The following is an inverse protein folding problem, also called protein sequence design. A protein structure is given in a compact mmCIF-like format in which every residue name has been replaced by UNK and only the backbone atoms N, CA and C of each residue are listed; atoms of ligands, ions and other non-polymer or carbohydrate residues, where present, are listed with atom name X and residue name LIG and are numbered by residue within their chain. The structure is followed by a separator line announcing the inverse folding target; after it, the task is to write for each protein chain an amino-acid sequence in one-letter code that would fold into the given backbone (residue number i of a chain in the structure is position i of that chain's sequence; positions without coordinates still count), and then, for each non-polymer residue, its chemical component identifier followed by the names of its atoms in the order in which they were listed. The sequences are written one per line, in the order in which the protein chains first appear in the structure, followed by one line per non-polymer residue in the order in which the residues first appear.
data_IF_026417032598
#
_entry.id   IF_026417032598
#
_cell.length_a   1.000
_cell.length_b   1.000
_cell.length_c   1.000
_cell.angle_alpha   90.00
_cell.angle_beta   90.00
_cell.angle_gamma   90.00
#
_symmetry.space_group_name_H-M   'P 1'
#
loop_
_entity.id
_entity.type
_entity.pdbx_description
1 polymer ?
#
# COMPACT_ATOMS: atom_id res chain seq x y z
N UNK A 1 22.05 67.84 13.43
CA UNK A 1 21.89 66.92 12.30
C UNK A 1 22.38 65.34 12.00
N UNK A 2 23.67 64.97 12.93
CA UNK A 2 23.72 63.62 13.00
C UNK A 2 22.78 62.54 13.95
N UNK A 3 22.25 62.85 14.65
CA UNK A 3 21.39 62.45 15.67
C UNK A 3 19.95 61.63 14.83
N UNK A 4 19.28 62.49 14.26
CA UNK A 4 18.42 62.28 12.99
C UNK A 4 18.54 61.12 12.64
N UNK A 5 19.58 61.11 11.72
CA UNK A 5 20.22 60.32 10.69
C UNK A 5 20.35 58.95 11.77
N UNK A 6 21.18 58.94 12.48
CA UNK A 6 21.60 57.72 14.01
C UNK A 6 19.37 57.05 13.98
N UNK A 7 18.80 57.84 14.40
CA UNK A 7 17.35 57.83 14.71
C UNK A 7 16.69 57.05 13.71
N UNK A 8 17.08 57.62 12.46
CA UNK A 8 16.58 56.95 11.29
C UNK A 8 16.93 55.58 11.13
N UNK A 9 18.23 55.68 10.83
CA UNK A 9 19.07 54.02 10.56
C UNK A 9 18.67 53.37 11.17
N UNK A 10 18.11 53.42 12.81
CA UNK A 10 18.33 52.62 13.83
C UNK A 10 16.56 51.76 13.69
N UNK A 11 15.73 53.09 13.50
CA UNK A 11 14.06 52.51 13.25
C UNK A 11 14.26 51.48 11.91
N UNK A 12 15.03 51.69 10.65
CA UNK A 12 15.10 51.29 9.90
C UNK A 12 15.49 49.86 9.73
N UNK A 13 16.50 49.83 10.45
CA UNK A 13 17.10 48.43 10.91
C UNK A 13 16.18 47.41 11.64
N UNK A 14 15.65 48.35 12.73
CA UNK A 14 14.41 47.62 13.14
C UNK A 14 13.12 47.04 12.64
N UNK A 15 12.55 47.60 11.63
CA UNK A 15 11.77 47.65 10.79
C UNK A 15 12.17 46.47 9.49
N UNK A 16 12.93 46.62 8.95
CA UNK A 16 13.83 45.64 8.21
C UNK A 16 14.09 44.07 9.16
N UNK A 17 14.30 44.13 10.01
CA UNK A 17 14.41 42.92 11.01
C UNK A 17 13.14 42.39 10.84
N UNK A 18 12.02 42.97 11.40
CA UNK A 18 10.98 42.54 12.05
C UNK A 18 10.42 41.87 10.42
N UNK A 19 10.11 42.50 9.17
CA UNK A 19 10.03 41.94 8.22
C UNK A 19 10.59 40.65 7.26
N UNK A 20 12.61 41.03 7.92
CA UNK A 20 13.05 39.20 7.42
C UNK A 20 12.77 38.48 8.42
N UNK A 21 12.44 38.10 9.66
CA UNK A 21 11.88 37.62 10.26
C UNK A 21 10.52 36.85 9.96
N UNK A 22 9.28 37.71 9.70
CA UNK A 22 8.23 37.28 9.07
C UNK A 22 8.24 36.84 8.09
N UNK A 23 9.00 36.73 6.72
CA UNK A 23 8.94 36.29 5.75
C UNK A 23 9.64 34.87 5.28
N UNK A 24 11.03 34.78 5.98
CA UNK A 24 11.71 33.59 6.57
C UNK A 24 11.03 32.43 7.32
N UNK A 25 9.70 33.16 8.13
CA UNK A 25 9.21 31.78 8.48
C UNK A 25 7.53 31.35 7.79
N UNK A 26 7.28 32.85 7.23
CA UNK A 26 6.50 31.95 5.80
C UNK A 26 6.96 31.06 5.11
N UNK A 27 8.19 31.48 4.23
CA UNK A 27 8.91 30.57 3.35
C UNK A 27 9.17 29.07 4.11
N UNK A 28 9.68 29.29 5.22
CA UNK A 28 10.26 27.91 6.00
C UNK A 28 8.79 27.03 6.18
N UNK A 29 7.78 27.51 6.42
CA UNK A 29 6.46 26.79 6.90
C UNK A 29 6.02 26.37 5.15
N UNK A 30 5.96 27.25 4.35
CA UNK A 30 5.31 26.54 3.06
C UNK A 30 6.44 25.76 2.18
N UNK A 31 7.77 25.39 2.21
CA UNK A 31 8.84 24.65 2.15
C UNK A 31 8.13 23.60 3.23
N UNK A 32 8.20 23.36 4.53
CA UNK A 32 8.25 22.30 4.97
C UNK A 32 6.17 21.77 4.61
N UNK A 33 5.29 22.26 4.34
CA UNK A 33 4.04 21.71 4.18
C UNK A 33 4.04 20.89 2.69
N UNK A 34 4.49 21.76 1.64
CA UNK A 34 5.08 20.79 0.08
C UNK A 34 5.76 19.52 0.40
N UNK A 35 6.59 19.98 1.73
CA UNK A 35 7.53 18.35 1.55
C UNK A 35 6.54 17.14 1.98
N UNK A 36 6.04 17.85 3.12
CA UNK A 36 4.97 16.82 3.74
C UNK A 36 3.77 16.21 2.83
N UNK A 37 3.63 17.25 2.42
CA UNK A 37 2.46 16.96 0.72
C UNK A 37 2.60 16.12 -0.24
N UNK A 38 3.90 15.80 -0.32
CA UNK A 38 4.68 15.35 -1.35
C UNK A 38 5.13 13.85 -0.94
N UNK A 39 5.54 13.73 0.96
CA UNK A 39 5.54 12.72 1.23
C UNK A 39 4.55 11.98 1.64
N UNK A 40 3.30 12.36 1.29
CA UNK A 40 2.25 12.18 1.66
C UNK A 40 1.89 11.20 0.25
N UNK A 41 1.77 12.17 -0.64
CA UNK A 41 1.82 11.36 -2.15
C UNK A 41 2.24 10.19 -2.47
N UNK A 42 3.66 10.60 -2.06
CA UNK A 42 4.84 9.06 -2.74
C UNK A 42 4.30 7.91 -1.68
N UNK A 43 3.86 7.71 -0.25
CA UNK A 43 3.56 6.91 0.44
C UNK A 43 2.14 6.27 0.08
N UNK A 44 1.24 7.30 -0.44
CA UNK A 44 -0.54 6.59 -1.13
C UNK A 44 -0.19 5.59 -2.17
N UNK A 45 0.71 6.41 -3.03
CA UNK A 45 1.42 6.13 -4.98
C UNK A 45 2.08 4.42 -4.36
N UNK A 46 2.93 4.30 -3.55
CA UNK A 46 4.09 3.35 -3.28
C UNK A 46 2.76 2.17 -2.92
N UNK A 47 1.76 2.42 -1.80
CA UNK A 47 0.69 1.67 -1.01
C UNK A 47 -0.29 1.39 -2.38
N UNK A 48 -0.93 2.26 -3.08
CA UNK A 48 -1.49 1.66 -4.67
C UNK A 48 -0.92 0.70 -5.52
N UNK A 49 0.42 1.04 -5.50
CA UNK A 49 1.52 0.05 -6.40
C UNK A 49 1.56 -1.00 -5.57
N UNK A 50 1.88 -1.26 -4.26
CA UNK A 50 1.94 -2.87 -3.64
C UNK A 50 0.71 -3.28 -4.20
N UNK A 51 -0.10 -2.70 -3.91
CA UNK A 51 -1.74 -3.14 -3.42
C UNK A 51 -2.00 -3.92 -5.58
N UNK A 52 -1.33 -3.09 -6.28
CA UNK A 52 -1.45 -3.86 -7.84
C UNK A 52 -0.62 -4.81 -8.13
N UNK A 53 0.67 -4.75 -7.46
CA UNK A 53 1.59 -5.90 -7.61
C UNK A 53 1.06 -6.99 -6.60
N UNK A 54 -0.01 -6.92 -5.78
CA UNK A 54 -0.13 -7.96 -4.89
C UNK A 54 -1.37 -8.96 -5.84
N UNK A 55 -2.23 -7.77 -6.49
CA UNK A 55 -3.60 -8.36 -7.31
C UNK A 55 -2.53 -9.09 -8.78
N UNK A 56 -2.02 -8.55 -8.87
CA UNK A 56 -0.94 -8.84 -9.94
C UNK A 56 -0.43 -10.37 -9.77
N UNK A 57 0.23 -10.46 -8.85
CA UNK A 57 0.46 -11.84 -8.46
C UNK A 57 -0.02 -12.97 -8.37
N UNK A 58 -1.61 -12.61 -7.68
CA UNK A 58 -2.73 -13.69 -7.37
C UNK A 58 -3.17 -13.85 -8.72
N UNK A 59 -3.26 -13.08 -9.80
CA UNK A 59 -4.17 -13.39 -10.78
C UNK A 59 -3.08 -14.41 -12.04
N UNK A 60 -1.47 -13.80 -12.07
CA UNK A 60 -1.09 -14.52 -12.26
C UNK A 60 -0.60 -16.08 -11.56
N UNK A 61 -0.64 -16.42 -10.65
CA UNK A 61 -0.89 -17.87 -10.25
C UNK A 61 -1.97 -18.44 -10.29
N UNK A 62 -3.56 -17.31 -10.50
CA UNK A 62 -4.63 -18.20 -10.55
C UNK A 62 -4.85 -18.22 -12.49
N UNK A 63 -3.67 -17.69 -13.20
CA UNK A 63 -3.57 -18.15 -14.88
C UNK A 63 -2.52 -19.15 -14.70
N UNK A 64 -1.82 -19.59 -13.85
CA UNK A 64 -0.62 -20.75 -14.08
C UNK A 64 -1.29 -22.07 -13.66
N UNK A 65 -2.10 -21.79 -12.79
CA UNK A 65 -2.77 -23.06 -12.54
C UNK A 65 -4.35 -23.65 -12.98
N UNK A 66 -4.99 -22.32 -13.91
CA UNK A 66 -5.58 -22.41 -15.06
C UNK A 66 -5.34 -23.40 -16.34
N UNK A 67 -4.07 -23.79 -16.32
CA UNK A 67 -3.39 -24.00 -17.71
C UNK A 67 -4.03 -25.42 -18.13
N UNK A 68 -5.42 -24.77 -19.18
CA UNK A 68 -6.00 -26.18 -19.25
C UNK A 68 -7.39 -25.95 -18.90
N UNK A 69 -7.88 -25.45 -18.47
CA UNK A 69 -9.12 -24.99 -18.14
C UNK A 69 -9.82 -24.30 -18.72
N UNK A 70 -11.55 -24.51 -18.91
CA UNK A 70 -12.36 -23.13 -19.19
C UNK A 70 -12.11 -21.98 -18.60
N UNK A 71 -11.67 -20.45 -19.04
CA UNK A 71 -11.73 -19.35 -18.46
C UNK A 71 -12.67 -19.46 -17.57
N UNK A 72 -12.26 -19.14 -16.50
CA UNK A 72 -12.86 -18.44 -15.23
C UNK A 72 -13.72 -17.01 -15.85
N UNK A 73 -14.52 -17.15 -15.14
CA UNK A 73 -15.72 -15.81 -15.54
C UNK A 73 -14.91 -14.51 -14.30
N UNK A 74 -14.94 -13.57 -14.86
CA UNK A 74 -14.44 -12.06 -14.29
C UNK A 74 -14.77 -11.93 -12.49
N UNK A 75 -16.36 -12.67 -12.54
CA UNK A 75 -16.50 -12.75 -10.93
C UNK A 75 -15.96 -13.82 -10.04
N UNK A 76 -15.63 -14.68 -10.68
CA UNK A 76 -15.25 -15.71 -10.31
C UNK A 76 -13.73 -16.10 -9.72
N UNK A 77 -12.86 -15.25 -11.13
CA UNK A 77 -11.71 -14.82 -10.47
C UNK A 77 -11.47 -13.89 -9.43
N UNK A 78 -12.17 -12.30 -9.36
CA UNK A 78 -12.26 -11.76 -8.02
C UNK A 78 -12.25 -12.48 -6.60
N UNK A 79 -13.59 -13.29 -6.51
CA UNK A 79 -13.80 -14.61 -5.43
C UNK A 79 -12.38 -15.41 -5.18
N UNK A 80 -11.81 -15.59 -5.85
CA UNK A 80 -10.87 -16.84 -5.96
C UNK A 80 -9.46 -15.69 -5.83
N UNK A 81 -9.31 -14.59 -6.12
CA UNK A 81 -8.13 -13.20 -5.57
C UNK A 81 -8.06 -13.10 -4.15
N UNK A 82 -9.34 -13.22 -3.50
CA UNK A 82 -10.09 -12.87 -2.31
C UNK A 82 -9.91 -14.00 -1.23
N UNK A 83 -10.39 -15.22 -2.01
CA UNK A 83 -10.03 -16.51 -1.17
C UNK A 83 -8.60 -16.54 -0.93
N UNK A 84 -7.78 -16.78 -2.25
CA UNK A 84 -6.69 -16.90 -2.29
C UNK A 84 -5.64 -16.01 -1.55
N UNK A 85 -5.78 -14.86 -0.95
CA UNK A 85 -5.54 -13.30 0.07
C UNK A 85 -5.46 -14.10 1.10
N UNK A 86 -6.90 -13.90 1.75
CA UNK A 86 -6.85 -14.88 2.92
C UNK A 86 -6.55 -16.19 3.54
N UNK A 87 -5.99 -16.70 2.98
CA UNK A 87 -5.61 -18.14 2.64
C UNK A 87 -3.95 -17.79 3.18
N UNK A 88 -3.39 -17.08 2.17
CA UNK A 88 -1.78 -16.51 2.08
C UNK A 88 -1.73 -15.64 3.62
N UNK A 89 -2.39 -15.06 3.93
CA UNK A 89 -2.58 -14.54 5.34
C UNK A 89 -2.53 -15.14 6.53
N UNK A 90 -2.48 -16.44 6.22
CA UNK A 90 -2.66 -17.56 7.44
C UNK A 90 -4.31 -17.67 7.97
N UNK A 91 -5.19 -16.94 7.35
CA UNK A 91 -6.68 -17.17 7.74
C UNK A 91 -7.37 -18.61 7.95
N UNK A 92 -8.07 -19.54 8.88
CA UNK A 92 -8.14 -20.82 8.77
C UNK A 92 -9.32 -20.92 8.11
N UNK A 93 -9.78 -22.53 7.47
CA UNK A 93 -10.95 -22.13 5.86
C UNK A 93 -12.04 -22.14 6.94
N UNK A 94 -12.44 -21.66 8.25
CA UNK A 94 -13.72 -21.63 8.45
C UNK A 94 -13.58 -19.83 8.58
N UNK A 95 -13.02 -18.99 9.09
CA UNK A 95 -12.30 -17.87 8.94
C UNK A 95 -12.59 -17.08 7.50
N UNK A 96 -12.01 -17.96 6.74
CA UNK A 96 -12.29 -17.67 4.97
C UNK A 96 -13.70 -17.59 4.80
N UNK A 97 -14.37 -18.40 5.21
CA UNK A 97 -15.86 -18.76 4.85
C UNK A 97 -17.04 -18.16 5.49
N UNK A 98 -16.37 -17.51 6.23
CA UNK A 98 -17.03 -16.12 7.03
C UNK A 98 -16.82 -14.64 6.73
N UNK A 99 -15.78 -14.50 6.21
CA UNK A 99 -15.23 -13.47 5.45
C UNK A 99 -15.50 -13.24 4.24
N UNK A 100 -15.43 -14.33 3.02
CA UNK A 100 -16.33 -14.30 2.02
C UNK A 100 -17.94 -14.99 1.48
N UNK A 101 -18.44 -15.00 2.81
CA UNK A 101 -19.89 -15.45 2.40
C UNK A 101 -19.82 -16.86 2.20
N UNK A 102 -18.61 -17.57 2.20
CA UNK A 102 -19.02 -18.68 1.27
C UNK A 102 -18.98 -20.37 2.16
N UNK A 103 -19.35 -21.09 2.07
CA UNK A 103 -18.98 -22.38 2.68
C UNK A 103 -17.98 -22.79 2.93
N UNK A 104 -17.38 -23.73 4.17
CA UNK A 104 -16.48 -24.01 4.23
C UNK A 104 -15.69 -25.10 3.04
N UNK A 105 -16.76 -25.87 2.51
CA UNK A 105 -16.39 -26.73 1.65
C UNK A 105 -16.27 -25.92 0.23
N UNK A 106 -16.98 -25.05 0.02
CA UNK A 106 -16.79 -24.25 -0.85
C UNK A 106 -15.43 -23.33 -1.38
N UNK A 107 -15.03 -23.05 -0.18
CA UNK A 107 -13.52 -22.30 0.18
C UNK A 107 -12.29 -23.51 0.19
N UNK A 108 -12.55 -24.66 0.52
CA UNK A 108 -11.83 -25.73 0.42
C UNK A 108 -11.37 -26.18 -1.13
N UNK A 109 -12.70 -26.37 -2.16
CA UNK A 109 -12.99 -27.34 -3.14
C UNK A 109 -12.34 -25.53 -4.35
N UNK A 110 -11.95 -24.47 -3.59
CA UNK A 110 -11.56 -23.47 -4.56
C UNK A 110 -10.12 -23.50 -4.42
N UNK A 111 -9.90 -23.71 -3.07
CA UNK A 111 -8.57 -23.96 -2.92
C UNK A 111 -7.55 -24.97 -3.27
N UNK A 112 -8.46 -26.39 -3.44
CA UNK A 112 -7.86 -27.87 -3.92
C UNK A 112 -6.78 -27.37 -4.60
N UNK A 113 -6.78 -26.82 -6.33
CA UNK A 113 -5.88 -26.95 -6.71
C UNK A 113 -4.41 -26.01 -6.17
N UNK A 114 -4.36 -25.04 -5.18
CA UNK A 114 -3.35 -24.68 -4.28
C UNK A 114 -2.98 -25.44 -3.38
N UNK A 115 -3.63 -25.78 -2.96
CA UNK A 115 -2.93 -26.88 -1.73
C UNK A 115 -2.15 -28.55 -2.07
N UNK A 116 -2.34 -28.56 -2.84
CA UNK A 116 -1.66 -29.99 -3.62
C UNK A 116 -0.18 -29.53 -3.77
N UNK A 117 0.26 -28.58 -4.06
CA UNK A 117 1.87 -28.26 -4.24
C UNK A 117 2.17 -27.91 -2.67
N UNK A 118 2.07 -27.77 -1.80
CA UNK A 118 2.54 -28.19 -0.40
C UNK A 118 2.70 -29.25 0.21
N UNK A 119 1.68 -30.25 -0.12
CA UNK A 119 2.25 -31.59 0.27
C UNK A 119 2.66 -32.75 -0.42
N UNK A 120 2.97 -32.34 -2.08
CA UNK A 120 3.65 -33.26 -2.44
C UNK A 120 4.91 -33.02 -2.55
N UNK A 121 5.95 -31.86 -1.91
CA UNK A 121 7.04 -31.62 -1.61
C UNK A 121 6.95 -32.56 -0.29
N UNK A 122 6.20 -32.40 0.94
CA UNK A 122 6.66 -32.99 2.23
C UNK A 122 6.51 -34.27 2.01
N UNK A 123 5.84 -35.24 1.08
CA UNK A 123 5.77 -36.86 0.60
C UNK A 123 7.22 -36.94 0.30
N UNK A 124 7.50 -36.08 -1.01
CA UNK A 124 9.05 -36.37 -1.07
C UNK A 124 10.46 -36.89 0.15
N UNK A 125 10.09 -35.83 0.47
CA UNK A 125 11.10 -35.33 1.97
C UNK A 125 11.09 -36.48 3.27
N UNK A 126 9.93 -36.89 3.17
CA UNK A 126 9.41 -38.25 4.18
C UNK A 126 9.73 -39.76 3.29
N UNK A 127 10.20 -39.66 2.44
CA UNK A 127 10.17 -41.32 1.40
C UNK A 127 11.73 -41.49 1.22
N UNK A 128 12.66 -40.40 1.41
CA UNK A 128 13.83 -40.49 1.15
C UNK A 128 15.06 -40.87 2.74
#
# INVERSE_FOLDING_TARGET
MMEWALAILFGSAILLLILSFSKTRQSQKAAQQELEQFSISIMEEVYQLQKKMRDFELDAEISANEKGKQSVSPKQRILMREVLDLHKRGYSLEGIATETELTENEVRLLLTPYLEEKDERRKVANDS
#
